data_IF_748735827860
#
_entry.id   IF_748735827860
#
_cell.length_a   1.000
_cell.length_b   1.000
_cell.length_c   1.000
_cell.angle_alpha   90.00
_cell.angle_beta   90.00
_cell.angle_gamma   90.00
#
_symmetry.space_group_name_H-M   'P 1'
#
loop_
_entity.id
_entity.type
_entity.pdbx_description
1 polymer ?
#
# COMPACT_ATOMS: atom_id res chain seq x y z
N UNK A 1 51.18 12.30 3.43
CA UNK A 1 51.04 11.69 4.12
C UNK A 1 50.36 12.33 5.04
N UNK A 2 50.51 14.06 4.94
CA UNK A 2 49.61 15.08 6.17
C UNK A 2 48.19 15.04 5.86
N UNK A 3 48.10 14.94 4.55
CA UNK A 3 46.71 14.91 3.62
C UNK A 3 45.90 13.79 4.44
N UNK A 4 46.30 12.53 5.02
CA UNK A 4 45.49 11.75 5.23
C UNK A 4 44.88 11.83 6.82
N UNK A 5 46.00 12.16 7.88
CA UNK A 5 45.76 12.65 9.01
C UNK A 5 44.53 13.45 9.33
N UNK A 6 44.17 14.80 7.89
CA UNK A 6 43.57 15.62 8.11
C UNK A 6 41.97 15.22 8.14
N UNK A 7 41.82 14.10 6.99
CA UNK A 7 40.23 12.91 6.74
C UNK A 7 40.22 12.71 7.86
N UNK A 8 41.40 11.53 8.94
CA UNK A 8 40.90 11.07 9.89
C UNK A 8 40.39 12.04 11.32
N UNK A 9 40.83 13.23 11.48
CA UNK A 9 40.60 13.70 12.30
C UNK A 9 39.22 14.92 12.38
N UNK A 10 38.74 14.73 10.82
CA UNK A 10 37.48 15.43 10.74
C UNK A 10 36.01 14.06 11.06
N UNK A 11 36.76 12.58 11.05
CA UNK A 11 35.71 11.78 11.36
C UNK A 11 35.97 11.45 12.97
N UNK A 12 36.31 12.10 13.92
CA UNK A 12 36.47 12.08 15.64
C UNK A 12 35.88 13.35 16.07
N UNK A 13 34.83 14.07 15.04
CA UNK A 13 34.18 14.83 16.41
C UNK A 13 32.75 15.05 15.02
N UNK A 14 32.06 14.33 14.93
CA UNK A 14 30.89 13.79 14.69
C UNK A 14 30.18 14.41 15.89
N UNK A 15 29.70 15.70 16.30
CA UNK A 15 29.06 16.06 17.81
C UNK A 15 27.82 14.43 17.78
N UNK A 16 27.68 14.09 18.87
CA UNK A 16 26.52 13.01 19.18
C UNK A 16 25.01 13.31 18.45
N UNK A 17 24.65 12.83 17.17
CA UNK A 17 23.79 13.46 16.35
C UNK A 17 22.49 13.21 17.54
N UNK A 18 21.55 14.02 18.06
CA UNK A 18 20.55 14.07 18.77
C UNK A 18 19.61 12.66 17.92
N UNK A 19 19.16 11.45 18.66
CA UNK A 19 18.64 10.79 17.79
C UNK A 19 17.40 11.36 17.69
N UNK A 20 17.33 10.96 15.76
CA UNK A 20 15.85 11.44 15.10
C UNK A 20 14.53 11.42 16.06
N UNK A 21 13.60 12.48 16.16
CA UNK A 21 12.58 12.42 16.56
C UNK A 21 11.45 11.72 16.02
N UNK A 22 10.43 11.56 16.39
CA UNK A 22 9.46 10.90 16.04
C UNK A 22 8.46 12.26 15.74
N UNK A 23 7.82 12.80 14.84
CA UNK A 23 6.60 14.05 15.21
C UNK A 23 5.64 13.25 14.72
N UNK A 24 4.75 13.44 15.44
CA UNK A 24 3.00 12.66 15.20
C UNK A 24 2.56 14.56 14.83
N UNK A 25 1.70 14.20 13.69
CA UNK A 25 1.03 15.17 13.18
C UNK A 25 -0.27 14.94 12.45
N UNK A 26 -1.06 14.87 13.58
CA UNK A 26 -2.65 13.80 13.29
C UNK A 26 -3.19 14.71 12.27
N UNK A 27 -3.17 16.17 12.81
CA UNK A 27 -3.57 17.08 11.69
C UNK A 27 -3.04 16.98 10.24
N UNK A 28 -2.11 16.06 9.92
CA UNK A 28 -1.28 15.93 8.53
C UNK A 28 -1.86 14.56 8.22
N UNK A 29 -1.73 13.61 8.86
CA UNK A 29 -1.36 11.81 9.04
C UNK A 29 -2.53 11.16 9.11
N UNK A 30 -3.72 11.86 10.68
CA UNK A 30 -4.69 11.37 10.72
C UNK A 30 -6.07 10.63 9.56
N UNK A 31 -6.69 10.33 10.01
CA UNK A 31 -8.12 9.78 9.42
C UNK A 31 -8.87 11.34 8.77
N UNK A 32 -8.71 12.00 8.22
CA UNK A 32 -9.90 13.09 8.10
C UNK A 32 -11.19 12.50 7.14
N UNK A 33 -12.43 12.30 8.53
CA UNK A 33 -13.50 12.43 8.07
C UNK A 33 -14.21 12.98 6.75
N UNK A 34 -13.53 14.29 6.42
CA UNK A 34 -14.43 14.84 5.35
C UNK A 34 -14.96 14.18 3.87
N UNK A 35 -13.84 13.28 3.22
CA UNK A 35 -13.71 12.48 2.17
C UNK A 35 -14.89 11.42 2.45
N UNK A 36 -15.58 11.21 3.79
CA UNK A 36 -16.69 10.50 4.02
C UNK A 36 -17.62 9.54 3.23
N UNK A 37 -18.17 10.82 3.06
CA UNK A 37 -19.58 10.96 2.25
C UNK A 37 -19.40 10.75 0.50
N UNK A 38 -18.05 11.23 0.18
CA UNK A 38 -17.88 11.34 -0.93
C UNK A 38 -17.49 9.97 -1.77
N UNK A 39 -16.96 8.83 -0.29
CA UNK A 39 -15.99 7.66 -0.71
C UNK A 39 -17.54 7.11 -0.36
N UNK A 40 -18.37 7.30 -0.08
CA UNK A 40 -19.85 6.07 0.77
C UNK A 40 -20.18 6.14 -0.61
N UNK A 41 -20.32 7.32 -1.19
CA UNK A 41 -21.44 7.45 -2.29
C UNK A 41 -20.68 6.83 -3.89
N UNK A 42 -19.60 6.54 -3.52
CA UNK A 42 -18.92 6.01 -4.60
C UNK A 42 -19.11 4.57 -4.71
N UNK A 43 -18.74 3.89 -3.28
CA UNK A 43 -19.11 2.86 -2.92
C UNK A 43 -20.16 2.40 -3.36
N UNK A 44 -21.62 2.93 -3.36
CA UNK A 44 -23.10 3.09 -3.84
C UNK A 44 -22.80 2.44 -5.26
N UNK A 45 -22.10 3.40 -6.14
CA UNK A 45 -21.56 3.06 -7.25
C UNK A 45 -20.99 2.00 -7.90
N UNK A 46 -20.17 1.39 -7.06
CA UNK A 46 -19.66 0.15 -6.82
C UNK A 46 -20.54 -1.02 -7.42
N UNK A 47 -21.20 -0.47 -6.12
CA UNK A 47 -22.35 -1.93 -6.05
C UNK A 47 -22.72 -1.73 -6.98
N UNK A 48 -23.04 -0.95 -7.82
CA UNK A 48 -23.51 -1.35 -9.60
C UNK A 48 -23.38 -2.61 -10.49
N UNK A 49 -21.66 -2.26 -10.45
CA UNK A 49 -20.69 -2.85 -11.31
C UNK A 49 -20.84 -4.62 -10.57
N UNK A 50 -21.05 -4.58 -9.47
CA UNK A 50 -20.83 -5.93 -8.97
C UNK A 50 -22.31 -6.80 -8.68
N UNK A 51 -22.99 -6.14 -8.70
CA UNK A 51 -24.74 -6.83 -8.23
C UNK A 51 -25.20 -6.99 -10.15
N UNK A 52 -26.24 -8.06 -10.11
CA UNK A 52 -26.88 -8.57 -11.51
C UNK A 52 -28.43 -7.47 -11.50
N UNK A 53 -28.77 -7.41 -13.11
CA UNK A 53 -29.71 -6.59 -13.11
C UNK A 53 -29.23 -4.75 -13.83
N UNK A 54 -28.08 -4.34 -12.93
CA UNK A 54 -27.56 -3.06 -13.71
C UNK A 54 -27.15 -3.14 -14.81
N UNK A 55 -27.59 -2.20 -15.73
CA UNK A 55 -27.11 -1.94 -17.15
C UNK A 55 -25.68 -0.92 -17.49
N UNK A 56 -25.39 -0.30 -16.17
CA UNK A 56 -24.44 0.86 -16.24
C UNK A 56 -23.00 -0.23 -16.46
N UNK A 57 -22.58 -0.42 -17.68
CA UNK A 57 -21.68 -0.95 -18.31
C UNK A 57 -20.25 0.11 -18.39
N UNK A 58 -18.93 0.16 -17.49
CA UNK A 58 -18.31 1.45 -17.18
C UNK A 58 -16.88 1.14 -18.08
N UNK A 59 -17.33 1.35 -19.53
CA UNK A 59 -15.71 0.29 -20.29
C UNK A 59 -14.56 1.40 -20.22
N UNK A 60 -14.34 2.39 -19.48
CA UNK A 60 -13.19 2.97 -19.02
C UNK A 60 -12.20 2.47 -18.07
N UNK A 61 -13.24 1.40 -16.75
CA UNK A 61 -12.40 0.38 -15.86
C UNK A 61 -11.22 -0.25 -16.26
N UNK A 62 -10.22 -0.13 -15.91
CA UNK A 62 -9.71 -1.39 -16.17
C UNK A 62 -10.26 -2.95 -15.86
N UNK A 63 -10.28 -3.52 -16.70
CA UNK A 63 -10.84 -5.17 -16.59
C UNK A 63 -9.55 -5.80 -17.01
N UNK A 64 -9.15 -7.46 -16.49
CA UNK A 64 -8.32 -7.40 -17.57
C UNK A 64 -8.70 -8.43 -18.61
N UNK A 65 -8.06 -8.44 -19.78
CA UNK A 65 -8.47 -8.90 -20.82
C UNK A 65 -8.79 -10.24 -20.84
N UNK A 66 -7.76 -11.18 -19.84
CA UNK A 66 -7.87 -12.48 -19.59
C UNK A 66 -8.73 -13.25 -19.12
N UNK A 67 -9.64 -11.89 -18.51
CA UNK A 67 -11.14 -12.35 -17.83
C UNK A 67 -12.26 -12.21 -19.04
N UNK A 68 -12.55 -13.50 -19.67
CA UNK A 68 -13.90 -13.07 -20.44
C UNK A 68 -15.08 -12.68 -20.00
N UNK A 69 -15.46 -13.34 -18.98
CA UNK A 69 -16.87 -12.66 -17.72
C UNK A 69 -16.46 -11.30 -17.56
N UNK A 70 -18.23 -10.62 -17.43
CA UNK A 70 -18.06 -9.53 -16.97
C UNK A 70 -17.65 -9.66 -15.15
N UNK A 71 -17.13 -8.68 -14.47
CA UNK A 71 -17.25 -8.94 -12.91
C UNK A 71 -18.22 -8.94 -12.19
N UNK A 72 -19.54 -8.72 -12.09
CA UNK A 72 -20.71 -9.76 -11.84
C UNK A 72 -20.76 -11.42 -12.03
N UNK A 73 -20.36 -11.75 -13.31
CA UNK A 73 -20.23 -13.06 -13.33
C UNK A 73 -19.14 -13.61 -12.61
N UNK A 74 -17.76 -13.38 -12.62
CA UNK A 74 -16.81 -13.23 -11.51
C UNK A 74 -17.18 -13.29 -10.21
N UNK A 75 -18.03 -12.35 -9.61
CA UNK A 75 -18.32 -12.39 -8.06
C UNK A 75 -19.21 -13.62 -7.99
N UNK A 76 -19.95 -14.07 -9.35
CA UNK A 76 -20.65 -15.91 -8.95
C UNK A 76 -19.72 -16.82 -8.89
N UNK A 77 -18.67 -16.80 -9.54
CA UNK A 77 -17.50 -18.02 -9.80
C UNK A 77 -16.95 -18.54 -8.15
N UNK A 78 -16.44 -16.47 -7.79
CA UNK A 78 -16.02 -16.46 -6.60
C UNK A 78 -17.22 -16.76 -5.68
N UNK A 79 -18.14 -16.88 -5.49
CA UNK A 79 -19.42 -17.68 -4.34
C UNK A 79 -19.29 -18.94 -4.58
N UNK A 80 -19.22 -19.47 -5.80
CA UNK A 80 -19.64 -21.06 -6.21
C UNK A 80 -18.06 -21.42 -5.45
N UNK A 81 -16.97 -21.10 -5.69
CA UNK A 81 -15.58 -21.03 -5.17
C UNK A 81 -15.40 -21.09 -3.64
N UNK A 82 -15.99 -20.06 -2.94
CA UNK A 82 -15.84 -20.06 -1.43
C UNK A 82 -16.98 -20.77 -1.14
N UNK A 83 -18.22 -21.43 -1.98
CA UNK A 83 -19.05 -22.30 -1.05
C UNK A 83 -18.24 -23.56 -0.93
N UNK A 84 -17.56 -24.25 -2.24
CA UNK A 84 -16.76 -25.87 -1.75
C UNK A 84 -15.64 -25.68 -1.08
N UNK A 85 -15.01 -24.62 -0.96
CA UNK A 85 -14.03 -24.40 0.04
C UNK A 85 -14.34 -24.28 1.56
N UNK A 86 -15.72 -23.87 1.58
CA UNK A 86 -16.44 -24.04 3.11
C UNK A 86 -16.81 -25.28 3.46
N UNK A 87 -17.48 -25.94 2.61
CA UNK A 87 -17.82 -27.77 2.62
C UNK A 87 -16.16 -28.29 3.20
N UNK A 88 -14.94 -28.26 2.24
CA UNK A 88 -13.91 -28.75 2.39
C UNK A 88 -13.56 -28.43 3.79
N UNK A 89 -13.37 -27.27 4.40
CA UNK A 89 -13.03 -26.67 5.23
C UNK A 89 -13.52 -27.29 6.58
N UNK A 90 -14.63 -27.04 6.55
CA UNK A 90 -15.79 -27.63 7.77
C UNK A 90 -15.82 -28.53 8.17
N UNK A 91 -15.76 -30.08 6.62
CA UNK A 91 -15.43 -31.34 7.03
C UNK A 91 -14.02 -31.63 7.25
N UNK A 92 -13.16 -30.85 7.09
CA UNK A 92 -11.38 -31.19 7.27
C UNK A 92 -11.18 -31.00 8.66
N UNK A 93 -11.64 -29.71 9.16
CA UNK A 93 -11.86 -29.34 10.20
C UNK A 93 -12.75 -30.38 11.33
N UNK A 94 -13.30 -31.21 11.05
CA UNK A 94 -14.25 -32.61 12.00
C UNK A 94 -12.86 -33.66 11.99
N UNK A 95 -12.24 -33.99 10.88
CA UNK A 95 -12.07 -35.10 10.60
C UNK A 95 -10.52 -35.14 10.58
N UNK A 96 -9.52 -33.81 11.03
CA UNK A 96 -8.04 -33.84 10.69
C UNK A 96 -7.65 -33.07 12.05
N UNK A 97 -6.44 -33.65 12.39
CA UNK A 97 -5.95 -32.87 13.38
C UNK A 97 -5.46 -31.18 13.22
N UNK A 98 -6.43 -30.17 13.37
CA UNK A 98 -6.03 -28.55 12.97
C UNK A 98 -4.52 -28.40 13.22
N UNK A 99 -4.35 -28.99 14.81
CA UNK A 99 -3.04 -28.12 15.76
C UNK A 99 -2.20 -28.85 15.21
N UNK A 100 -2.41 -30.18 14.67
CA UNK A 100 -0.93 -30.11 14.14
C UNK A 100 -0.28 -29.87 12.25
N UNK A 101 -1.06 -29.56 12.00
CA UNK A 101 -1.00 -28.92 10.27
C UNK A 101 -0.08 -28.23 10.07
N UNK A 102 0.12 -27.61 11.04
CA UNK A 102 1.07 -25.77 11.64
C UNK A 102 1.82 -25.75 12.86
N UNK A 103 3.00 -26.41 12.77
CA UNK A 103 3.74 -25.61 14.40
C UNK A 103 3.75 -24.27 14.78
N UNK A 104 3.85 -23.66 13.99
CA UNK A 104 4.71 -22.07 13.70
C UNK A 104 3.80 -21.44 13.04
N UNK A 105 2.90 -20.10 14.08
CA UNK A 105 2.20 -18.92 13.08
C UNK A 105 2.77 -17.75 13.48
N UNK A 106 2.23 -16.94 12.98
CA UNK A 106 2.70 -15.73 12.92
C UNK A 106 1.53 -14.65 13.81
N UNK A 107 2.04 -13.78 13.76
CA UNK A 107 1.61 -12.60 14.52
C UNK A 107 0.47 -12.93 16.09
N UNK A 108 0.77 -14.40 16.84
CA UNK A 108 0.00 -14.83 17.68
C UNK A 108 -1.22 -14.74 17.30
N UNK A 109 -1.21 -15.68 15.74
CA UNK A 109 -2.53 -16.32 15.15
C UNK A 109 -2.54 -17.97 15.59
N UNK A 110 -3.63 -18.36 15.26
CA UNK A 110 -3.75 -20.16 15.80
C UNK A 110 -5.15 -20.67 14.85
N UNK A 111 -5.01 -21.42 14.88
CA UNK A 111 -6.18 -22.58 13.74
C UNK A 111 -7.16 -22.24 14.06
N UNK A 112 -7.85 -21.66 15.29
CA UNK A 112 -9.09 -21.38 15.23
C UNK A 112 -9.14 -19.95 14.99
N UNK A 113 -8.41 -18.87 15.06
CA UNK A 113 -8.63 -17.50 14.39
C UNK A 113 -8.55 -17.71 12.60
N UNK A 114 -7.97 -18.34 12.46
CA UNK A 114 -7.85 -18.56 10.93
C UNK A 114 -9.27 -18.81 10.62
N UNK A 115 -9.83 -19.97 11.26
CA UNK A 115 -11.46 -20.45 11.34
C UNK A 115 -12.50 -19.20 11.44
N UNK A 116 -12.21 -18.65 12.23
CA UNK A 116 -13.04 -17.47 12.47
C UNK A 116 -12.62 -16.11 11.40
N UNK A 117 -11.68 -16.02 10.38
CA UNK A 117 -11.65 -14.96 9.90
C UNK A 117 -12.26 -15.74 8.48
N UNK A 118 -12.07 -16.75 8.30
CA UNK A 118 -12.64 -18.05 6.49
C UNK A 118 -14.31 -17.94 7.38
N UNK A 119 -14.63 -18.32 8.09
CA UNK A 119 -16.37 -18.71 8.61
C UNK A 119 -17.12 -17.08 8.22
N UNK A 120 -16.31 -15.83 8.57
CA UNK A 120 -16.47 -14.96 8.22
C UNK A 120 -17.23 -14.52 6.86
N UNK A 121 -15.82 -14.72 6.29
CA UNK A 121 -15.75 -14.70 4.64
C UNK A 121 -17.20 -15.42 4.18
N UNK A 122 -17.03 -16.84 4.66
CA UNK A 122 -17.91 -17.13 4.00
C UNK A 122 -19.71 -17.14 4.03
N UNK A 123 -19.78 -16.32 5.20
CA UNK A 123 -21.23 -15.76 5.61
C UNK A 123 -21.16 -14.26 4.72
N UNK A 124 -20.33 -13.69 4.44
CA UNK A 124 -20.35 -12.23 3.92
C UNK A 124 -20.84 -12.72 2.47
N UNK A 125 -19.78 -13.56 1.95
CA UNK A 125 -20.09 -14.00 0.21
C UNK A 125 -21.58 -15.02 0.08
N UNK A 126 -21.15 -15.90 0.42
CA UNK A 126 -22.34 -17.59 0.09
C UNK A 126 -23.63 -17.16 1.10
N UNK A 127 -23.67 -16.39 2.32
CA UNK A 127 -25.01 -16.72 3.19
C UNK A 127 -25.82 -14.92 2.15
N UNK A 128 -25.23 -13.96 1.46
CA UNK A 128 -25.62 -12.77 1.11
C UNK A 128 -26.10 -13.05 -0.45
N UNK A 129 -27.60 -12.98 -0.70
CA UNK A 129 -27.79 -12.35 -1.82
C UNK A 129 -27.08 -11.55 -2.95
N UNK A 130 -26.64 -12.18 -4.02
CA UNK A 130 -25.96 -11.37 -4.59
C UNK A 130 -26.42 -9.58 -5.12
N UNK A 131 -27.75 -9.39 -4.91
CA UNK A 131 -28.50 -8.21 -5.01
C UNK A 131 -27.91 -6.82 -3.99
N UNK A 132 -27.47 -7.91 -2.79
CA UNK A 132 -26.98 -6.95 -1.50
C UNK A 132 -25.67 -7.33 -1.19
N UNK A 133 -24.40 -7.43 -2.25
CA UNK A 133 -23.15 -7.90 -2.18
C UNK A 133 -22.31 -6.59 -2.06
N UNK A 134 -21.69 -6.55 -1.10
CA UNK A 134 -20.74 -5.09 -0.91
C UNK A 134 -19.60 -5.29 -1.31
N UNK A 135 -19.03 -4.44 -1.71
CA UNK A 135 -17.99 -4.18 -3.10
C UNK A 135 -17.11 -4.95 -1.62
N UNK A 136 -16.69 -3.82 -0.67
CA UNK A 136 -15.32 -4.16 0.67
C UNK A 136 -15.37 -5.27 0.68
N UNK A 137 -15.95 -6.48 0.36
CA UNK A 137 -15.59 -7.50 0.96
C UNK A 137 -14.97 -8.24 0.10
N UNK A 138 -14.59 -8.01 -1.80
CA UNK A 138 -13.51 -8.18 -2.39
C UNK A 138 -12.39 -7.87 -1.83
N UNK A 139 -11.84 -6.71 -1.08
CA UNK A 139 -10.63 -6.72 -0.73
C UNK A 139 -10.25 -7.36 0.45
N UNK A 140 -11.36 -7.75 1.39
CA UNK A 140 -10.93 -8.47 2.72
C UNK A 140 -10.46 -9.95 2.40
N UNK A 141 -11.33 -10.12 1.39
CA UNK A 141 -11.34 -11.39 0.84
C UNK A 141 -9.87 -11.82 -0.27
N UNK A 142 -9.46 -10.38 -1.34
CA UNK A 142 -8.05 -10.72 -1.27
C UNK A 142 -6.56 -10.52 -0.12
N UNK A 143 -6.99 -10.03 0.14
CA UNK A 143 -6.09 -9.61 1.50
C UNK A 143 -5.88 -10.54 2.55
N UNK A 144 -7.02 -11.42 2.54
CA UNK A 144 -7.01 -12.57 3.49
C UNK A 144 -6.29 -13.64 3.05
N UNK A 145 -6.60 -14.34 1.93
CA UNK A 145 -6.01 -15.04 0.68
C UNK A 145 -4.47 -14.73 0.67
N UNK A 146 -4.27 -13.85 0.59
CA UNK A 146 -2.62 -13.23 1.01
C UNK A 146 -2.01 -13.59 1.80
N UNK A 147 -2.49 -13.12 2.98
CA UNK A 147 -2.28 -12.71 3.91
C UNK A 147 -1.99 -14.77 4.57
N UNK A 148 -2.75 -15.16 4.37
CA UNK A 148 -3.24 -16.72 4.53
C UNK A 148 -1.55 -17.61 3.80
N UNK A 149 -1.35 -17.39 2.50
CA UNK A 149 -0.67 -17.63 1.10
C UNK A 149 1.20 -17.32 1.82
N UNK A 150 1.17 -15.88 2.38
CA UNK A 150 2.39 -15.64 2.76
C UNK A 150 2.99 -16.59 4.05
N UNK A 151 1.70 -16.47 5.52
CA UNK A 151 2.26 -16.36 6.87
C UNK A 151 1.42 -18.06 7.28
N UNK A 152 0.49 -18.36 6.52
CA UNK A 152 -0.02 -19.42 7.22
C UNK A 152 -0.17 -20.67 6.12
N UNK A 153 0.86 -21.03 4.74
CA UNK A 153 1.16 -21.23 3.59
C UNK A 153 0.28 -23.22 3.85
N UNK A 154 0.99 -23.72 4.58
CA UNK A 154 1.07 -24.88 5.14
C UNK A 154 -0.38 -25.37 5.82
N UNK A 155 -1.08 -24.35 6.46
CA UNK A 155 -2.13 -24.36 7.16
C UNK A 155 -3.19 -24.34 5.77
N UNK A 156 -3.29 -23.31 4.54
CA UNK A 156 -3.82 -22.64 3.84
C UNK A 156 -4.29 -24.22 2.88
N UNK A 157 -3.30 -24.73 2.35
CA UNK A 157 -3.02 -25.73 1.28
C UNK A 157 -4.10 -26.40 2.09
N UNK A 158 -3.40 -27.22 3.11
CA UNK A 158 -3.54 -28.40 3.48
C UNK A 158 -5.53 -28.04 4.05
N UNK A 159 -5.67 -27.22 4.55
CA UNK A 159 -7.24 -27.53 4.94
C UNK A 159 -8.20 -27.49 4.63
N UNK A 160 -7.72 -26.71 2.63
CA UNK A 160 -8.57 -26.71 1.70
C UNK A 160 -8.60 -27.71 0.92
N UNK A 161 -7.61 -28.89 0.85
CA UNK A 161 -7.61 -30.01 -0.11
C UNK A 161 -8.71 -30.87 0.58
N UNK A 162 -9.33 -31.32 -0.79
CA UNK A 162 -10.43 -32.46 -0.53
C UNK A 162 -9.95 -34.00 -0.39
N UNK A 163 -8.79 -33.98 -0.21
CA UNK A 163 -8.04 -35.88 -0.38
C UNK A 163 -7.68 -35.99 1.08
N UNK A 164 -7.68 -35.17 1.92
CA UNK A 164 -6.77 -35.36 3.00
C UNK A 164 -5.39 -35.83 2.67
N UNK A 165 -4.88 -36.39 1.76
CA UNK A 165 -3.94 -36.76 1.60
C UNK A 165 -2.78 -35.99 1.02
N UNK A 166 -1.53 -36.24 1.84
CA UNK A 166 -0.09 -35.45 2.07
C UNK A 166 0.33 -35.98 0.43
N UNK A 167 0.76 -34.66 -0.09
CA UNK A 167 1.90 -34.03 -0.71
C UNK A 167 2.28 -34.75 -2.43
N UNK A 168 1.31 -35.29 -3.03
CA UNK A 168 1.57 -35.99 -4.46
C UNK A 168 0.51 -35.82 -5.15
N UNK A 169 -0.88 -35.48 -5.22
CA UNK A 169 -1.78 -35.28 -5.65
C UNK A 169 -1.27 -33.67 -6.66
N UNK A 170 -1.72 -33.80 -7.98
CA UNK A 170 -1.66 -32.58 -8.92
C UNK A 170 -2.18 -31.68 -7.65
N UNK A 171 -1.78 -30.16 -7.98
CA UNK A 171 -2.14 -29.36 -6.91
C UNK A 171 -3.39 -28.81 -7.38
N UNK A 172 -4.08 -28.58 -6.50
CA UNK A 172 -5.87 -28.15 -6.67
C UNK A 172 -5.69 -27.33 -6.88
N UNK A 173 -5.90 -26.77 -8.07
CA UNK A 173 -5.75 -24.99 -8.93
C UNK A 173 -7.04 -24.02 -8.93
N UNK A 174 -7.98 -25.07 -7.37
CA UNK A 174 -9.17 -24.32 -7.18
C UNK A 174 -8.20 -22.90 -6.47
N UNK A 175 -7.83 -22.75 -5.64
CA UNK A 175 -7.22 -21.71 -4.90
C UNK A 175 -6.73 -20.72 -5.20
N UNK A 176 -5.68 -21.41 -6.46
CA UNK A 176 -5.50 -20.56 -7.54
C UNK A 176 -6.32 -19.59 -8.53
N UNK A 177 -7.22 -20.03 -8.86
CA UNK A 177 -8.48 -19.95 -9.62
C UNK A 177 -9.33 -18.87 -8.51
N UNK A 178 -9.32 -18.80 -6.97
CA UNK A 178 -10.14 -18.44 -6.05
C UNK A 178 -9.37 -17.07 -6.19
N UNK A 179 -7.89 -17.06 -6.00
CA UNK A 179 -6.94 -15.49 -5.95
C UNK A 179 -7.00 -14.78 -7.15
N UNK A 180 -7.52 -15.75 -8.55
CA UNK A 180 -6.92 -14.86 -9.83
C UNK A 180 -8.22 -13.85 -9.89
N UNK A 181 -9.17 -14.54 -9.34
CA UNK A 181 -10.75 -13.92 -9.62
C UNK A 181 -10.71 -12.97 -8.31
N UNK A 182 -10.33 -12.85 -7.30
CA UNK A 182 -10.36 -12.57 -6.45
C UNK A 182 -9.42 -11.12 -6.86
N UNK A 183 -8.59 -11.65 -6.62
CA UNK A 183 -7.23 -9.90 -7.59
C UNK A 183 -7.94 -9.10 -8.57
N UNK A 184 -8.43 -10.04 -9.73
CA UNK A 184 -8.89 -9.25 -10.51
C UNK A 184 -10.18 -8.02 -10.16
N UNK A 185 -10.83 -8.46 -9.67
CA UNK A 185 -12.09 -8.14 -8.47
C UNK A 185 -11.12 -6.69 -7.55
N UNK A 186 -9.84 -7.01 -7.01
CA UNK A 186 -9.36 -6.05 -6.37
C UNK A 186 -8.70 -5.07 -7.10
N UNK A 187 -8.02 -5.28 -8.18
CA UNK A 187 -7.68 -4.43 -9.44
C UNK A 187 -8.76 -3.41 -9.92
N UNK A 188 -9.83 -3.74 -9.95
CA UNK A 188 -10.94 -3.10 -10.35
C UNK A 188 -11.76 -1.84 -9.32
N UNK A 189 -11.88 -2.54 -7.84
CA UNK A 189 -12.93 -1.94 -6.79
C UNK A 189 -11.56 -1.22 -6.16
N UNK A 190 -10.67 -1.04 -5.34
CA UNK A 190 -10.02 -0.60 -4.40
C UNK A 190 -9.24 0.02 -5.02
N UNK A 191 -8.54 0.59 -6.43
CA UNK A 191 -8.25 1.98 -6.62
C UNK A 191 -9.36 2.91 -7.18
N UNK A 192 -10.62 2.40 -7.10
CA UNK A 192 -12.37 3.19 -7.80
C UNK A 192 -12.58 3.54 -5.72
N UNK A 193 -11.87 3.38 -4.65
CA UNK A 193 -12.83 3.50 -3.92
C UNK A 193 -12.35 5.02 -3.13
N UNK A 194 -11.34 5.27 -3.83
CA UNK A 194 -10.98 7.21 -3.96
C UNK A 194 -11.23 7.73 -5.03
N UNK A 195 -12.56 7.71 -5.45
CA UNK A 195 -13.12 8.05 -6.84
C UNK A 195 -13.13 7.51 -8.06
N UNK A 196 -14.20 7.69 -9.39
CA UNK A 196 -14.12 6.71 -10.15
C UNK A 196 -14.08 7.84 -11.05
N UNK A 197 -14.27 8.99 -11.56
CA UNK A 197 -13.88 9.88 -12.11
C UNK A 197 -12.83 10.89 -11.82
N UNK A 198 -11.97 11.40 -12.69
CA UNK A 198 -11.14 12.50 -12.61
C UNK A 198 -11.24 13.63 -10.81
N UNK A 199 -12.54 14.10 -11.08
CA UNK A 199 -12.94 15.23 -10.64
C UNK A 199 -13.17 14.63 -9.32
N UNK A 200 -13.88 13.61 -9.10
CA UNK A 200 -13.63 13.04 -7.74
C UNK A 200 -12.60 12.35 -7.13
N UNK A 201 -11.65 12.20 -7.80
CA UNK A 201 -10.55 11.43 -7.68
C UNK A 201 -9.54 12.97 -6.85
N UNK A 202 -9.81 14.25 -7.67
CA UNK A 202 -9.12 15.15 -7.26
C UNK A 202 -9.89 15.82 -6.20
N UNK A 203 -10.98 15.76 -5.90
CA UNK A 203 -11.73 16.30 -4.61
C UNK A 203 -11.58 15.42 -3.08
N UNK A 204 -11.96 13.72 -3.32
CA UNK A 204 -11.22 12.87 -2.20
C UNK A 204 -9.67 12.79 -2.09
N UNK A 205 -8.67 13.37 -2.94
CA UNK A 205 -7.72 13.85 -3.05
C UNK A 205 -6.98 15.28 -2.16
N UNK A 206 -8.21 16.10 -2.46
CA UNK A 206 -7.84 17.51 -1.43
C UNK A 206 -8.39 17.47 -0.20
N UNK A 207 -9.52 16.91 0.24
CA UNK A 207 -9.83 16.92 1.27
C UNK A 207 -9.26 15.78 2.16
N UNK A 208 -8.43 14.45 1.54
CA UNK A 208 -7.95 13.47 2.85
C UNK A 208 -5.83 13.92 2.73
N UNK A 209 -5.37 14.55 1.47
CA UNK A 209 -3.87 14.55 1.35
C UNK A 209 -3.19 16.34 0.77
N UNK A 210 -4.34 16.86 0.84
CA UNK A 210 -3.96 17.99 0.49
C UNK A 210 -2.94 18.77 1.76
N UNK A 211 -2.91 18.77 3.05
CA UNK A 211 -2.28 19.10 3.79
C UNK A 211 -0.63 18.49 3.58
N UNK A 212 -1.02 17.30 3.52
CA UNK A 212 0.26 16.49 2.79
C UNK A 212 1.21 16.59 1.95
N UNK A 213 0.33 17.00 0.78
CA UNK A 213 0.67 17.28 -0.33
C UNK A 213 1.69 18.95 -0.25
N UNK A 214 1.19 20.22 0.83
CA UNK A 214 1.31 21.02 1.19
C UNK A 214 2.93 21.04 1.73
N UNK A 215 3.01 20.12 3.03
CA UNK A 215 4.28 19.90 3.64
C UNK A 215 4.88 19.34 2.79
N UNK A 216 4.96 18.32 1.81
CA UNK A 216 5.77 17.99 1.09
C UNK A 216 6.41 19.00 -0.03
N UNK A 217 5.46 20.26 -0.45
CA UNK A 217 6.22 21.31 -1.23
C UNK A 217 6.93 22.37 -0.18
N UNK A 218 6.33 22.49 0.72
CA UNK A 218 7.12 23.07 1.95
C UNK A 218 8.31 22.24 1.97
N UNK A 219 8.53 21.45 2.26
CA UNK A 219 9.90 20.59 2.66
C UNK A 219 10.93 20.25 1.14
N UNK A 220 10.49 20.70 -0.01
CA UNK A 220 11.18 20.73 -0.79
C UNK A 220 11.98 21.77 -0.91
N UNK A 221 11.31 23.27 -1.37
CA UNK A 221 11.49 24.71 -0.69
C UNK A 221 12.46 24.54 0.13
N UNK A 222 12.30 24.22 1.59
CA UNK A 222 13.52 24.60 1.95
C UNK A 222 14.73 23.52 2.36
N UNK A 223 14.41 22.14 1.37
CA UNK A 223 15.53 21.42 1.28
C UNK A 223 16.65 22.61 0.13
N UNK A 224 15.87 22.91 -0.90
CA UNK A 224 16.63 24.05 -2.02
C UNK A 224 17.38 25.00 -1.37
N UNK A 225 16.30 25.75 -0.36
CA UNK A 225 17.30 26.83 0.47
C UNK A 225 18.25 26.41 1.64
N UNK A 226 18.53 25.19 1.78
CA UNK A 226 19.30 24.79 2.49
C UNK A 226 20.58 24.08 2.04
N UNK A 227 21.77 24.39 1.83
CA UNK A 227 22.98 23.70 1.49
C UNK A 227 23.45 22.43 2.11
N UNK A 228 22.93 22.14 3.07
CA UNK A 228 22.87 20.48 3.29
C UNK A 228 21.83 19.55 2.59
N UNK A 229 22.36 18.40 2.74
CA UNK A 229 21.53 17.28 2.32
C UNK A 229 20.24 16.47 3.36
N UNK A 230 18.96 16.54 3.03
CA UNK A 230 18.04 16.51 4.27
C UNK A 230 17.07 15.15 3.90
N UNK A 231 16.57 14.31 4.49
CA UNK A 231 15.92 13.15 4.61
C UNK A 231 14.56 14.02 5.40
N UNK A 232 13.05 14.13 4.66
CA UNK A 232 11.70 14.13 5.30
C UNK A 232 10.89 12.67 5.22
N UNK A 233 11.04 12.07 6.23
CA UNK A 233 9.81 10.86 6.17
C UNK A 233 8.62 10.69 6.96
N UNK A 234 7.66 10.60 5.86
CA UNK A 234 6.12 10.88 6.44
C UNK A 234 5.96 9.35 6.11
N UNK A 235 5.17 8.78 7.85
CA UNK A 235 4.68 7.43 7.71
C UNK A 235 3.33 7.28 7.81
N UNK A 236 2.69 7.18 6.86
CA UNK A 236 1.35 6.89 6.99
C UNK A 236 0.30 5.29 6.19
N UNK A 237 -0.99 5.46 5.83
CA UNK A 237 -1.76 4.63 5.59
C UNK A 237 -1.83 4.51 3.87
N UNK A 238 -2.23 3.06 3.28
CA UNK A 238 -2.42 3.00 2.11
C UNK A 238 -3.46 3.98 1.80
N UNK A 239 -3.89 4.51 2.52
CA UNK A 239 -5.67 5.50 1.58
C UNK A 239 -5.26 6.88 1.84
N UNK A 240 -4.05 6.96 2.28
CA UNK A 240 -2.79 8.88 2.08
C UNK A 240 -2.11 8.56 1.03
N UNK A 241 -1.69 7.33 0.75
CA UNK A 241 -0.78 7.36 -0.67
C UNK A 241 -1.42 7.11 -1.56
N UNK A 242 -2.91 6.78 -1.96
CA UNK A 242 -3.81 6.63 -2.42
C UNK A 242 -4.06 7.93 -3.09
N UNK A 243 -4.66 8.69 -2.17
CA UNK A 243 -5.13 9.76 -2.05
C UNK A 243 -4.17 11.07 -2.32
N UNK A 244 -3.41 10.89 -2.12
CA UNK A 244 -1.90 11.71 -2.72
C UNK A 244 -1.50 11.58 -3.76
N UNK A 245 -1.44 10.30 -4.41
CA UNK A 245 -0.83 9.77 -5.77
C UNK A 245 -1.82 10.45 -6.29
N UNK A 246 -3.48 10.14 -6.23
CA UNK A 246 -4.81 10.76 -7.28
C UNK A 246 -3.96 12.43 -7.22
N UNK A 247 -3.99 13.37 -6.39
CA UNK A 247 -3.03 14.55 -6.54
C UNK A 247 -1.92 14.65 -7.40
N UNK A 248 -1.04 14.47 -7.22
CA UNK A 248 -0.16 14.23 -7.91
C UNK A 248 -0.19 13.76 -9.48
N UNK A 249 -0.98 12.62 -9.60
CA UNK A 249 -1.21 12.14 -11.44
C UNK A 249 -2.67 13.16 -11.82
N UNK A 250 -3.22 14.13 -10.80
CA UNK A 250 -4.37 15.39 -11.54
C UNK A 250 -3.39 16.83 -11.18
N UNK A 251 -2.36 16.96 -11.33
CA UNK A 251 -1.57 17.76 -11.05
C UNK A 251 -0.64 18.82 -12.48
N UNK A 252 -1.28 17.37 -13.50
CA UNK A 252 -0.46 17.96 -15.02
C UNK A 252 0.63 17.27 -14.99
N UNK A 253 1.65 16.70 -14.56
CA UNK A 253 2.93 16.06 -13.85
C UNK A 253 3.06 15.56 -15.28
N UNK A 254 4.27 15.30 -16.39
CA UNK A 254 4.33 14.40 -17.35
C UNK A 254 4.92 13.10 -16.60
N UNK A 255 3.82 12.23 -15.67
CA UNK A 255 3.99 11.49 -15.65
C UNK A 255 3.79 9.90 -16.15
N UNK A 256 4.95 9.21 -16.27
CA UNK A 256 4.93 8.04 -17.14
C UNK A 256 4.34 6.65 -16.30
N UNK A 257 3.22 5.97 -17.12
CA UNK A 257 2.43 5.25 -16.43
C UNK A 257 1.64 5.10 -14.83
N UNK A 258 0.36 6.01 -15.71
CA UNK A 258 -0.78 6.78 -14.96
C UNK A 258 -1.60 5.65 -14.34
N UNK A 259 -1.07 4.46 -13.24
CA UNK A 259 -1.51 3.70 -12.95
C UNK A 259 -1.29 3.91 -11.38
N UNK A 260 -1.83 3.75 -10.42
CA UNK A 260 -1.52 3.73 -9.23
C UNK A 260 -1.18 1.73 -8.90
N UNK A 261 -0.14 1.17 -8.62
CA UNK A 261 -0.04 -0.27 -8.42
C UNK A 261 -0.57 -0.51 -7.28
N UNK A 262 -0.85 -1.64 -7.11
CA UNK A 262 -1.27 -2.47 -5.62
C UNK A 262 -0.32 -1.89 -4.51
N UNK A 263 -0.52 -1.49 -3.70
CA UNK A 263 0.40 -0.97 -2.36
C UNK A 263 0.57 -1.95 -1.04
N UNK A 264 1.82 -2.63 -1.15
CA UNK A 264 1.61 -3.60 -0.22
C UNK A 264 2.77 -2.57 1.55
N UNK A 265 2.69 -3.45 2.16
CA UNK A 265 3.58 -2.96 3.38
C UNK A 265 5.06 -2.69 2.98
N UNK A 266 5.42 -1.46 3.30
CA UNK A 266 6.35 -0.58 2.89
C UNK A 266 6.40 -0.13 1.77
N UNK A 267 4.83 0.21 0.71
CA UNK A 267 4.85 1.28 -0.21
C UNK A 267 5.44 2.40 0.14
N UNK A 268 5.87 3.18 -0.55
CA UNK A 268 6.44 5.04 -0.75
C UNK A 268 6.41 5.17 -1.95
N UNK A 269 5.97 6.62 -1.86
CA UNK A 269 6.27 7.35 -2.55
C UNK A 269 7.51 8.33 -2.41
N UNK A 270 8.58 8.59 -3.20
CA UNK A 270 9.55 9.43 -3.39
C UNK A 270 9.45 10.79 -3.81
N UNK A 271 9.82 12.04 -3.30
CA UNK A 271 10.24 12.75 -4.06
C UNK A 271 11.92 13.34 -3.65
N UNK A 272 12.70 13.19 -4.68
CA UNK A 272 13.65 13.29 -4.87
C UNK A 272 14.34 14.91 -5.38
N UNK A 273 14.75 15.51 -4.66
CA UNK A 273 15.32 16.93 -5.35
C UNK A 273 16.84 16.72 -5.37
N UNK A 274 17.48 17.24 -6.43
CA UNK A 274 18.87 16.90 -7.40
C UNK A 274 19.48 18.78 -7.08
N UNK A 275 20.89 18.54 -6.50
CA UNK A 275 21.40 20.07 -7.06
C UNK A 275 21.96 19.79 -8.04
N UNK A 276 22.09 20.55 -9.20
CA UNK A 276 23.67 20.40 -9.87
C UNK A 276 24.61 21.54 -10.51
N UNK A 277 25.74 21.25 -9.97
CA UNK A 277 26.17 22.35 -10.17
C UNK A 277 27.19 22.34 -11.17
N UNK A 278 27.49 23.49 -11.84
CA UNK A 278 27.99 23.75 -13.45
C UNK A 278 26.86 23.46 -14.32
N UNK A 279 25.68 24.46 -14.39
CA UNK A 279 25.53 24.72 -15.92
C UNK A 279 26.22 25.10 -16.98
N UNK A 280 26.33 25.45 -18.34
CA UNK A 280 26.83 25.79 -19.08
C UNK A 280 26.73 27.33 -18.66
N UNK A 281 27.98 27.69 -17.94
CA UNK A 281 27.94 29.58 -17.23
C UNK A 281 28.85 29.87 -16.05
N UNK A 282 28.85 28.80 -15.39
CA UNK A 282 29.53 29.33 -13.75
C UNK A 282 29.16 29.80 -12.99
N UNK A 283 27.82 30.13 -12.88
CA UNK A 283 27.03 30.71 -11.75
C UNK A 283 25.66 30.15 -11.22
N UNK A 284 24.79 29.09 -12.01
CA UNK A 284 23.47 29.01 -11.41
C UNK A 284 23.87 27.60 -11.47
N UNK A 285 23.28 27.70 -9.92
CA UNK A 285 22.75 26.14 -9.32
C UNK A 285 21.21 25.46 -10.24
N UNK A 286 21.17 24.24 -10.40
CA UNK A 286 20.25 24.13 -11.57
C UNK A 286 19.83 22.97 -10.27
N UNK A 287 17.93 23.07 -10.25
CA UNK A 287 17.24 22.02 -9.56
C UNK A 287 16.12 21.32 -10.34
N UNK A 288 16.56 20.05 -10.19
CA UNK A 288 15.37 19.23 -10.88
C UNK A 288 14.87 17.85 -9.52
N UNK A 289 13.38 18.11 -9.78
CA UNK A 289 12.79 16.34 -9.34
C UNK A 289 12.44 15.35 -10.22
N UNK A 290 12.44 14.47 -9.52
CA UNK A 290 12.45 12.73 -9.24
C UNK A 290 11.24 12.47 -8.99
N UNK A 291 10.09 11.42 -9.31
CA UNK A 291 9.32 11.08 -8.79
C UNK A 291 8.89 9.77 -8.49
N UNK A 292 9.28 8.97 -7.82
CA UNK A 292 9.08 7.35 -8.14
C UNK A 292 8.47 6.15 -6.67
N UNK A 293 7.53 5.75 -7.28
CA UNK A 293 6.78 5.00 -6.14
C UNK A 293 7.05 3.24 -6.32
N UNK A 294 7.26 2.83 -5.18
CA UNK A 294 7.25 1.34 -5.15
C UNK A 294 5.93 0.98 -4.45
N UNK A 295 5.68 -0.54 -5.04
CA UNK A 295 4.71 -1.37 -4.45
C UNK A 295 5.00 -1.96 -2.83
N UNK A 296 5.87 -1.40 -1.95
CA UNK A 296 6.09 -2.20 -1.07
C UNK A 296 6.78 -3.97 -1.30
N UNK A 297 5.98 -4.47 -0.02
CA UNK A 297 6.92 -5.89 -0.16
C UNK A 297 5.75 -6.67 -0.84
N UNK A 298 6.04 -6.14 -2.14
CA UNK A 298 4.81 -6.83 -2.89
C UNK A 298 5.78 -8.35 -3.16
N UNK A 299 4.06 -9.31 -4.18
CA UNK A 299 4.84 -10.25 -5.08
C UNK A 299 3.66 -10.75 -5.95
N UNK A 300 3.61 -11.07 -7.20
CA UNK A 300 2.63 -11.24 -7.94
C UNK A 300 1.88 -12.91 -7.62
N UNK A 301 3.19 -13.41 -7.53
CA UNK A 301 2.85 -15.42 -7.07
C UNK A 301 2.99 -15.34 -5.44
N UNK A 302 2.21 -14.73 -5.00
CA UNK A 302 1.99 -15.37 -3.70
C UNK A 302 1.87 -16.77 -3.05
N UNK A 303 1.13 -17.18 -3.70
CA UNK A 303 0.41 -18.68 -4.23
C UNK A 303 1.09 -19.49 -4.53
N UNK A 304 2.80 -18.83 -5.36
CA UNK A 304 3.72 -20.28 -5.66
C UNK A 304 5.24 -19.55 -4.84
N UNK A 305 4.98 -18.73 -4.17
CA UNK A 305 6.50 -18.46 -3.32
C UNK A 305 6.81 -18.83 -2.42
N UNK A 306 7.69 -19.80 -2.08
CA UNK A 306 8.30 -20.27 -1.43
C UNK A 306 8.79 -19.11 -0.19
N UNK A 307 8.43 -19.01 0.98
CA UNK A 307 9.06 -17.75 1.49
C UNK A 307 9.92 -18.88 2.61
N UNK A 308 10.94 -18.24 3.10
CA UNK A 308 11.82 -18.56 4.25
C UNK A 308 11.26 -18.61 5.49
N UNK A 309 11.88 -18.64 6.66
CA UNK A 309 11.10 -18.75 7.98
C UNK A 309 10.71 -17.43 8.39
N UNK A 310 11.17 -16.44 7.79
CA UNK A 310 10.86 -14.35 8.01
C UNK A 310 9.78 -14.66 7.68
N UNK A 311 8.89 -15.14 6.73
CA UNK A 311 7.43 -14.95 6.32
C UNK A 311 7.61 -13.67 5.79
N UNK A 312 8.39 -13.15 4.94
CA UNK A 312 8.26 -11.91 4.46
C UNK A 312 8.91 -11.60 3.13
N UNK A 313 8.47 -10.65 2.60
CA UNK A 313 8.91 -10.29 0.69
C UNK A 313 9.74 -9.61 0.70
N UNK A 314 10.34 -9.19 -0.02
CA UNK A 314 11.54 -7.94 -0.23
C UNK A 314 10.60 -6.78 -0.49
N UNK A 315 11.13 -5.80 -0.31
CA UNK A 315 11.06 -4.44 -1.23
C UNK A 315 10.76 -4.24 -2.22
N UNK A 316 10.03 -4.11 -3.15
CA UNK A 316 10.21 -4.02 -4.30
C UNK A 316 10.78 -2.94 -4.97
N UNK A 317 11.89 -2.18 -6.05
CA UNK A 317 12.72 -1.63 -6.33
C UNK A 317 11.85 -0.21 -6.94
N UNK A 318 11.90 1.28 -6.54
CA UNK A 318 10.96 2.21 -6.72
C UNK A 318 10.58 1.93 -8.52
N UNK A 319 9.91 2.34 -8.69
CA UNK A 319 9.24 2.95 -10.29
C UNK A 319 9.41 3.93 -10.56
N UNK A 320 10.27 4.37 -11.59
CA UNK A 320 9.75 5.77 -12.36
C UNK A 320 9.05 6.85 -12.63
N UNK A 321 8.32 7.46 -12.18
CA UNK A 321 6.43 8.34 -12.47
C UNK A 321 7.18 9.56 -13.35
N UNK A 322 8.64 10.00 -12.96
CA UNK A 322 9.01 10.97 -14.13
C UNK A 322 10.44 10.96 -13.66
N UNK A 323 10.87 11.15 -15.40
CA UNK A 323 12.10 12.04 -15.44
C UNK A 323 12.56 12.82 -14.07
N UNK A 324 13.73 13.39 -14.55
CA UNK A 324 14.30 14.54 -13.62
C UNK A 324 13.54 16.15 -14.34
N UNK A 325 12.77 16.22 -13.63
CA UNK A 325 11.66 17.67 -14.10
C UNK A 325 12.20 18.67 -13.75
N UNK A 326 12.35 20.01 -14.24
CA UNK A 326 12.44 21.03 -13.68
C UNK A 326 11.75 21.51 -12.49
N UNK A 327 12.88 21.93 -10.95
CA UNK A 327 11.98 22.28 -9.95
C UNK A 327 10.90 23.10 -10.06
N UNK A 328 10.94 24.31 -10.46
CA UNK A 328 10.04 25.47 -10.88
C UNK A 328 8.66 24.72 -11.63
N UNK A 329 8.82 24.02 -12.52
CA UNK A 329 7.71 23.12 -13.17
C UNK A 329 6.78 22.46 -12.08
N UNK A 330 7.62 21.44 -11.49
CA UNK A 330 7.21 20.64 -10.05
C UNK A 330 6.42 21.74 -9.29
N UNK A 331 7.10 22.51 -8.59
CA UNK A 331 6.12 23.01 -7.37
C UNK A 331 4.93 24.02 -8.03
N UNK A 332 4.98 24.33 -9.51
CA UNK A 332 3.90 24.95 -9.82
C UNK A 332 2.43 24.14 -10.26
N UNK A 333 2.73 23.04 -10.67
CA UNK A 333 1.95 22.10 -11.27
C UNK A 333 1.70 20.90 -9.80
N UNK A 334 1.79 21.15 -8.09
CA UNK A 334 2.00 20.19 -7.15
C UNK A 334 0.72 21.59 -6.66
N UNK A 335 1.17 22.60 -7.10
CA UNK A 335 0.71 23.89 -6.29
C UNK A 335 -0.66 24.30 -7.13
N UNK A 336 -1.01 24.01 -8.07
CA UNK A 336 -2.64 23.92 -8.60
C UNK A 336 -3.49 23.59 -7.89
N UNK A 337 -3.54 22.51 -6.81
CA UNK A 337 -4.41 22.35 -5.91
C UNK A 337 -4.70 23.10 -4.74
N UNK A 338 -3.84 24.07 -4.54
CA UNK A 338 -3.56 24.68 -3.48
C UNK A 338 -4.98 25.77 -2.98
N UNK A 339 -5.42 26.21 -3.78
CA UNK A 339 -6.12 27.40 -4.70
C UNK A 339 -7.81 26.78 -3.60
N UNK A 340 -7.97 25.03 -3.58
CA UNK A 340 -9.38 24.54 -3.71
C UNK A 340 -9.95 24.15 -1.81
N UNK A 341 -9.47 25.35 -1.16
CA UNK A 341 -9.65 25.30 0.35
C UNK A 341 -11.48 25.11 0.25
N UNK A 342 -12.09 24.37 0.99
CA UNK A 342 -13.04 24.54 1.53
C UNK A 342 -13.00 25.08 3.21
N UNK A 343 -13.88 26.08 3.01
CA UNK A 343 -13.80 27.11 4.03
C UNK A 343 -14.43 26.64 5.32
N UNK A 344 -13.60 24.94 5.73
CA UNK A 344 -13.83 24.54 6.71
C UNK A 344 -12.71 25.05 8.10
N UNK A 345 -13.02 26.29 8.84
CA UNK A 345 -12.23 26.90 9.67
C UNK A 345 -11.87 25.87 10.89
N UNK A 346 -10.67 25.13 10.52
CA UNK A 346 -10.16 24.41 11.87
C UNK A 346 -8.52 24.30 11.68
N UNK A 347 -8.04 24.55 10.60
CA UNK A 347 -6.31 24.64 10.99
C UNK A 347 -6.19 26.37 11.51
N UNK A 348 -6.23 26.57 12.66
CA UNK A 348 -6.16 27.26 13.54
C UNK A 348 -4.58 27.41 13.49
N UNK A 349 -4.04 28.28 14.13
CA UNK A 349 -2.48 28.39 14.77
C UNK A 349 -1.99 27.28 15.42
N UNK A 350 -0.70 26.56 14.45
CA UNK A 350 -0.24 25.57 14.85
C UNK A 350 -1.03 24.67 16.21
N UNK A 351 -1.36 23.70 15.54
CA UNK A 351 -2.03 22.81 16.35
C UNK A 351 -0.53 22.16 17.24
N UNK A 352 -0.60 22.08 18.65
CA UNK A 352 0.62 21.56 19.27
C UNK A 352 0.28 20.15 18.58
N UNK A 353 2.39 19.72 18.37
CA UNK A 353 1.92 18.34 17.43
C UNK A 353 3.12 17.80 18.90
N UNK A 354 2.98 16.27 18.87
CA UNK A 354 3.44 16.00 19.93
C UNK A 354 5.00 15.18 19.65
N UNK A 355 5.62 15.32 20.22
CA UNK A 355 7.48 14.20 19.98
C UNK A 355 7.57 13.39 20.80
N UNK A 356 7.81 12.43 20.37
CA UNK A 356 8.24 11.17 20.67
C UNK A 356 9.59 11.04 20.41
N UNK A 357 10.48 11.10 21.51
CA UNK A 357 11.98 10.64 21.23
C UNK A 357 11.98 9.54 21.08
N UNK A 358 13.25 8.98 20.21
CA UNK A 358 13.45 7.75 19.53
C UNK A 358 14.29 7.16 21.08
N UNK A 359 13.76 6.18 21.25
CA UNK A 359 14.63 4.80 22.51
C UNK A 359 16.29 4.76 21.75
N UNK A 360 17.19 5.30 22.65
CA UNK A 360 18.65 5.29 22.24
C UNK A 360 18.57 3.81 21.47
N UNK A 361 19.26 3.49 20.66
CA UNK A 361 19.23 2.11 19.63
C UNK A 361 20.44 1.47 20.96
N UNK A 362 19.82 0.15 21.19
CA UNK A 362 21.25 -0.26 21.99
C UNK A 362 22.26 -0.58 21.14
N UNK A 363 23.64 -0.40 22.29
CA UNK A 363 24.84 0.42 21.58
C UNK A 363 25.05 -1.33 21.03
N UNK A 364 25.44 -1.39 19.71
CA UNK A 364 26.34 -2.77 19.05
C UNK A 364 27.21 -3.13 20.32
N UNK A 365 27.19 -4.01 21.18
CA UNK A 365 28.05 -4.71 22.23
C UNK A 365 29.34 -4.68 20.59
N UNK A 366 30.07 -4.54 21.15
CA UNK A 366 31.38 -4.83 20.69
C UNK A 366 31.81 -6.69 20.72
N UNK A 367 32.17 -6.96 19.63
CA UNK A 367 32.49 -7.94 18.96
C UNK A 367 33.14 -8.33 20.66
N UNK A 368 33.79 -9.26 20.96
CA UNK A 368 34.92 -9.78 21.75
C UNK A 368 35.90 -10.00 21.18
N UNK A 369 36.83 -8.90 21.34
CA UNK A 369 38.04 -9.33 20.66
C UNK A 369 38.72 -10.66 20.49
N UNK A 370 39.08 -11.58 19.77
CA UNK A 370 39.62 -12.31 19.19
C UNK A 370 41.08 -12.02 20.50
N UNK A 371 41.27 -12.76 21.24
CA UNK A 371 42.41 -12.51 22.71
C UNK A 371 43.59 -13.74 21.17
N UNK A 372 45.00 -12.79 21.47
CA UNK A 372 45.81 -13.68 20.33
C UNK A 372 46.24 -15.59 20.75
#
# INVERSE_FOLDING_TARGET
MADINLALTRLNSVPAQKPPKLIVRKDLLDDSNAAKDLMDDVKKRLKILLRPGEPEKRPELTWPKSMKKEPVEVVKEVIELLSTFRDIMRRNWETMDVDKIQARWCCADEPWLFRERWEKLFEDFCDVKQEKFDPSRVSELYDTIKYCALHHRTFLFSIFNEDGRTEQAPQDRRLHELYGRAKALFDLVAPQEYGIEPEEKEEIGVLTSLPLLRNVVGDLERARNNEECGLTLYFTKESHIHTLMNLVLLSGLPIANRRIPELDYCSHITFELYERNHGRGKSDKEYSIKLSLSEGAHSSNVLDSALDARHSLNVQPRRKLTQHLPYPLVIERLSKHFGRVMDDDDTGPETPFETIDALQAPIASTAPADDP
#
